data_IF_716910334265
#
_entry.id   IF_716910334265
#
_cell.length_a   1.000
_cell.length_b   1.000
_cell.length_c   1.000
_cell.angle_alpha   90.00
_cell.angle_beta   90.00
_cell.angle_gamma   90.00
#
_symmetry.space_group_name_H-M   'P 1'
#
loop_
_entity.id
_entity.type
_entity.pdbx_description
1 polymer ?
#
# COMPACT_ATOMS: atom_id res chain seq x y z
N UNK A 1 -9.39 -2.85 -19.11
CA UNK A 1 -9.08 -1.75 -19.49
C UNK A 1 -7.61 -1.67 -18.87
N UNK A 2 -6.88 -0.62 -20.48
CA UNK A 2 -5.33 -0.42 -20.01
C UNK A 2 -5.63 0.67 -18.71
N UNK A 3 -4.12 0.20 -18.25
CA UNK A 3 -3.40 1.04 -16.98
C UNK A 3 -2.70 2.40 -17.29
N UNK A 4 -3.09 3.24 -16.38
CA UNK A 4 -2.77 4.96 -16.51
C UNK A 4 -1.89 5.03 -16.83
N UNK A 5 -0.61 4.34 -16.28
CA UNK A 5 1.11 4.07 -15.98
C UNK A 5 1.31 2.59 -16.63
N UNK A 6 2.79 2.41 -16.26
CA UNK A 6 3.65 1.46 -16.78
C UNK A 6 3.92 0.91 -15.10
N UNK A 7 3.16 -0.37 -14.84
CA UNK A 7 3.31 -1.04 -13.76
C UNK A 7 4.85 -1.27 -13.25
N UNK A 8 5.05 -1.87 -14.26
CA UNK A 8 6.69 -2.19 -14.03
C UNK A 8 7.95 -1.44 -14.18
N UNK A 9 7.80 -0.56 -14.33
CA UNK A 9 8.60 0.82 -14.47
C UNK A 9 8.41 1.51 -13.22
N UNK A 10 6.91 1.76 -12.76
CA UNK A 10 6.90 2.37 -11.32
C UNK A 10 7.36 1.61 -10.19
N UNK A 11 6.63 0.14 -10.42
CA UNK A 11 6.73 -0.72 -8.90
C UNK A 11 8.17 -0.45 -8.56
N UNK A 12 8.90 -0.49 -9.89
CA UNK A 12 10.76 -1.02 -9.78
C UNK A 12 11.73 0.49 -9.57
N UNK A 13 11.06 1.65 -9.98
CA UNK A 13 10.94 3.13 -9.60
C UNK A 13 11.06 3.76 -8.05
N UNK A 14 9.26 3.31 -7.48
CA UNK A 14 8.90 3.86 -6.50
C UNK A 14 9.81 3.27 -5.38
N UNK A 15 9.61 4.38 -4.74
CA UNK A 15 10.65 4.43 -3.04
C UNK A 15 10.00 5.57 -2.06
N UNK A 16 9.72 4.93 -1.04
CA UNK A 16 9.55 5.64 0.10
C UNK A 16 10.41 6.97 0.49
N UNK A 17 10.02 7.82 -0.12
CA UNK A 17 10.42 9.48 -0.21
C UNK A 17 10.07 10.20 1.14
N UNK A 18 11.16 10.53 2.15
CA UNK A 18 11.23 10.99 3.50
C UNK A 18 11.55 12.83 3.48
N UNK A 19 12.46 13.51 2.17
CA UNK A 19 12.95 14.27 2.04
C UNK A 19 12.51 15.14 0.47
N UNK A 20 11.99 16.21 0.55
CA UNK A 20 11.30 16.86 -0.29
C UNK A 20 11.81 18.24 -0.86
N UNK A 21 11.68 18.40 -2.14
CA UNK A 21 12.40 19.93 -2.83
C UNK A 21 11.26 20.74 -2.30
N UNK A 22 11.55 21.69 -1.86
CA UNK A 22 10.72 22.70 -1.93
C UNK A 22 10.43 23.55 -3.54
N UNK A 23 9.55 22.63 -4.23
CA UNK A 23 9.11 22.55 -5.40
C UNK A 23 7.53 22.87 -5.73
N UNK A 24 6.69 23.63 -5.37
CA UNK A 24 4.94 23.43 -5.88
C UNK A 24 4.76 22.45 -6.78
N UNK A 25 4.03 21.65 -6.23
CA UNK A 25 3.23 20.25 -7.55
C UNK A 25 2.54 21.42 -8.41
N UNK A 26 2.65 21.74 -9.42
CA UNK A 26 2.11 22.26 -10.30
C UNK A 26 0.35 22.04 -10.66
N UNK A 27 -0.69 23.11 -10.52
CA UNK A 27 -2.01 22.66 -10.57
C UNK A 27 -2.42 21.89 -11.36
N UNK A 28 -2.04 21.57 -12.80
CA UNK A 28 -2.43 20.66 -13.33
C UNK A 28 -1.89 18.95 -13.07
N UNK A 29 -0.72 19.15 -12.36
CA UNK A 29 -0.43 18.04 -12.01
C UNK A 29 -1.72 17.37 -10.60
N UNK A 30 -1.90 18.53 -9.59
CA UNK A 30 -2.44 18.38 -8.65
C UNK A 30 -4.32 18.39 -9.48
N UNK A 31 -4.55 18.95 -10.52
CA UNK A 31 -6.01 17.68 -11.01
C UNK A 31 -5.80 16.70 -11.85
N UNK A 32 -4.93 16.41 -12.09
CA UNK A 32 -4.52 15.00 -12.95
C UNK A 32 -4.66 14.09 -11.65
N UNK A 33 -4.18 14.36 -10.51
CA UNK A 33 -3.93 13.37 -9.31
C UNK A 33 -5.94 13.64 -8.66
N UNK A 34 -6.65 14.51 -8.39
CA UNK A 34 -7.72 14.88 -8.07
C UNK A 34 -9.14 13.78 -8.76
N UNK A 35 -8.69 14.08 -10.60
CA UNK A 35 -8.95 13.24 -11.00
C UNK A 35 -8.75 12.12 -10.99
N UNK A 36 -7.92 11.63 -11.03
CA UNK A 36 -7.56 10.33 -10.62
C UNK A 36 -7.86 9.73 -9.55
N UNK A 37 -8.12 10.05 -8.10
CA UNK A 37 -9.09 9.71 -6.93
C UNK A 37 -10.14 9.18 -7.21
N UNK A 38 -10.94 10.02 -7.88
CA UNK A 38 -12.23 10.12 -8.39
C UNK A 38 -12.81 9.15 -9.30
N UNK A 39 -11.94 8.44 -9.89
CA UNK A 39 -11.91 6.77 -10.71
C UNK A 39 -11.78 5.81 -10.05
N UNK A 40 -10.91 6.09 -8.12
CA UNK A 40 -10.75 4.70 -7.77
C UNK A 40 -11.82 4.22 -7.78
N UNK A 41 -11.26 2.46 -6.89
CA UNK A 41 -12.37 1.68 -7.01
C UNK A 41 -11.36 0.55 -6.24
N UNK A 42 -12.12 -0.06 -5.47
CA UNK A 42 -11.29 -1.66 -4.67
C UNK A 42 -12.40 -3.05 -4.81
N UNK A 43 -11.53 -4.11 -5.15
CA UNK A 43 -12.53 -5.38 -5.31
C UNK A 43 -13.40 -5.70 -4.09
N UNK A 44 -12.93 -5.08 -2.60
CA UNK A 44 -13.53 -5.17 -1.39
C UNK A 44 -14.92 -4.38 -0.67
N UNK A 45 -15.51 -3.43 -1.89
CA UNK A 45 -16.65 -3.30 -1.46
C UNK A 45 -16.71 -1.95 -0.53
N UNK A 46 -15.29 -1.49 0.03
CA UNK A 46 -14.81 -0.74 0.99
C UNK A 46 -15.29 0.89 0.62
N UNK A 47 -15.62 1.34 1.60
CA UNK A 47 -15.88 2.86 0.89
C UNK A 47 -14.82 4.05 1.34
N UNK A 48 -14.01 4.34 0.93
CA UNK A 48 -12.36 5.40 0.87
C UNK A 48 -13.02 6.44 0.40
N UNK A 49 -12.54 7.74 1.21
CA UNK A 49 -12.96 8.70 1.55
C UNK A 49 -10.78 9.10 1.08
N UNK A 50 -10.79 9.76 0.12
CA UNK A 50 -9.49 10.62 -0.19
C UNK A 50 -9.78 12.17 0.37
N UNK A 51 -8.81 12.53 0.59
CA UNK A 51 -8.81 14.59 1.08
C UNK A 51 -7.32 14.83 0.66
N UNK A 52 -7.42 15.70 0.35
CA UNK A 52 -5.55 16.52 -0.34
C UNK A 52 -5.58 17.47 0.51
N UNK A 53 -4.13 17.67 1.31
CA UNK A 53 -3.83 18.77 2.13
C UNK A 53 -2.79 19.26 2.24
N UNK A 54 -3.12 20.93 1.75
CA UNK A 54 -1.54 21.98 1.73
C UNK A 54 -1.01 22.31 3.20
N UNK A 55 -0.32 21.96 3.41
CA UNK A 55 0.68 22.40 5.21
C UNK A 55 1.11 23.74 4.54
N UNK A 56 0.24 25.10 5.23
CA UNK A 56 0.76 26.04 5.09
C UNK A 56 2.14 26.51 6.13
N UNK A 57 3.25 26.51 5.88
CA UNK A 57 4.09 26.49 6.18
C UNK A 57 4.51 28.01 7.16
N UNK A 58 3.64 29.49 6.82
CA UNK A 58 3.69 30.30 7.28
C UNK A 58 3.83 30.67 8.63
N UNK A 59 3.28 30.04 9.25
CA UNK A 59 2.85 30.53 10.97
C UNK A 59 3.22 29.15 11.51
N UNK A 60 4.49 29.45 12.61
CA UNK A 60 4.94 28.20 13.62
C UNK A 60 3.46 27.48 14.56
N UNK A 61 2.51 27.49 14.56
CA UNK A 61 1.58 27.23 15.23
C UNK A 61 0.49 25.92 15.03
N UNK A 62 0.61 25.52 13.58
CA UNK A 62 0.58 24.64 13.20
C UNK A 62 1.36 23.24 12.33
N UNK A 63 2.65 23.25 12.90
CA UNK A 63 3.44 21.79 12.02
C UNK A 63 2.35 20.29 12.17
N UNK A 64 1.74 19.78 11.22
CA UNK A 64 1.26 18.93 10.95
C UNK A 64 2.47 18.07 11.50
N UNK A 65 2.00 17.21 12.62
CA UNK A 65 3.37 16.53 13.34
C UNK A 65 3.34 15.32 12.86
N UNK A 66 4.72 14.82 11.76
CA UNK A 66 5.22 13.75 11.55
C UNK A 66 6.61 13.34 12.14
N UNK A 67 6.46 13.96 13.42
CA UNK A 67 7.40 13.38 14.21
C UNK A 67 9.12 13.41 13.83
N UNK A 68 9.44 14.24 12.42
CA UNK A 68 10.41 14.78 12.00
C UNK A 68 10.56 13.61 11.09
N UNK A 69 9.83 12.53 10.64
CA UNK A 69 10.41 11.69 9.56
C UNK A 69 9.77 12.10 8.54
N UNK A 70 9.33 13.15 7.90
CA UNK A 70 9.30 13.81 6.79
C UNK A 70 9.87 15.45 6.87
N UNK A 71 10.54 15.51 5.63
CA UNK A 71 11.23 16.88 5.62
C UNK A 71 11.52 17.61 4.28
N UNK A 72 10.17 18.62 4.58
CA UNK A 72 10.37 19.77 3.12
C UNK A 72 8.45 19.61 2.24
N UNK A 73 8.14 18.45 3.01
CA UNK A 73 6.45 18.29 2.33
C UNK A 73 5.69 19.04 2.29
N UNK A 74 5.28 19.25 1.48
CA UNK A 74 3.91 20.78 1.53
C UNK A 74 2.51 20.13 1.58
N UNK A 75 2.24 19.53 0.22
CA UNK A 75 1.32 18.56 0.35
C UNK A 75 1.09 17.05 1.01
N UNK A 76 -0.07 16.61 1.48
CA UNK A 76 -0.48 15.43 1.72
C UNK A 76 -1.88 15.06 1.37
N UNK A 77 -1.59 13.43 1.26
CA UNK A 77 -2.76 12.68 0.88
C UNK A 77 -3.43 11.85 2.22
N UNK A 78 -4.91 12.22 2.64
CA UNK A 78 -5.32 11.21 3.54
C UNK A 78 -6.50 10.06 2.86
N UNK A 79 -6.22 9.16 3.34
CA UNK A 79 -7.52 8.76 3.03
C UNK A 79 -8.03 8.05 4.29
N UNK A 80 -9.64 8.13 4.79
CA UNK A 80 -10.27 7.30 5.80
C UNK A 80 -10.99 6.47 5.33
N UNK A 81 -11.93 5.79 6.03
CA UNK A 81 -12.91 4.80 5.92
C UNK A 81 -13.83 4.50 7.51
N UNK A 82 -15.25 4.70 6.74
CA UNK A 82 -15.55 4.03 7.76
C UNK A 82 -15.48 2.08 8.08
N UNK A 83 -15.69 1.90 9.40
CA UNK A 83 -15.30 0.24 10.09
C UNK A 83 -16.37 -0.34 8.88
N UNK A 84 -15.78 -1.36 8.58
CA UNK A 84 -16.36 -2.61 7.78
C UNK A 84 -15.26 -3.46 8.10
N UNK A 85 -16.46 -5.10 7.07
CA UNK A 85 -15.38 -5.74 7.00
C UNK A 85 -14.48 -5.48 5.48
N UNK A 86 -13.37 -5.63 5.49
CA UNK A 86 -12.40 -5.46 4.23
C UNK A 86 -12.04 -4.05 4.01
N UNK A 87 -11.99 -2.92 5.18
CA UNK A 87 -11.95 -1.08 5.31
C UNK A 87 -10.99 -1.40 5.07
N UNK A 88 -10.21 -1.76 5.90
CA UNK A 88 -8.34 -1.61 5.32
C UNK A 88 -7.95 -1.55 4.47
N UNK A 89 -8.11 -3.32 3.78
CA UNK A 89 -7.60 -4.00 3.21
C UNK A 89 -8.35 -3.02 1.68
N UNK A 90 -9.41 -2.40 1.25
CA UNK A 90 -9.79 -1.97 0.25
C UNK A 90 -8.90 -0.38 0.40
N UNK A 91 -8.65 0.47 1.80
CA UNK A 91 -7.74 1.78 1.86
C UNK A 91 -6.70 1.42 1.03
N UNK A 92 -6.12 0.09 1.59
CA UNK A 92 -4.29 -0.19 1.39
C UNK A 92 -4.54 -0.01 -0.39
N UNK A 93 -5.65 -1.00 -0.45
CA UNK A 93 -5.48 -1.04 -2.25
C UNK A 93 -5.86 0.47 -2.86
N UNK A 94 -6.64 1.12 -2.91
CA UNK A 94 -7.19 2.16 -4.03
C UNK A 94 -5.51 2.77 -2.87
N UNK A 95 -5.28 3.75 -1.68
CA UNK A 95 -4.35 4.46 -1.43
C UNK A 95 -3.03 3.98 -2.51
N UNK A 96 -2.54 2.34 -2.85
CA UNK A 96 -1.42 1.80 -3.27
C UNK A 96 -1.80 2.69 -4.20
N UNK A 97 -2.52 2.20 -5.48
CA UNK A 97 -3.03 2.38 -6.82
C UNK A 97 -2.74 4.07 -6.85
N UNK A 98 -3.35 4.91 -6.02
CA UNK A 98 -2.74 6.63 -5.71
C UNK A 98 -1.67 6.98 -5.57
N UNK A 99 -0.47 5.95 -4.48
CA UNK A 99 0.87 6.15 -4.28
C UNK A 99 1.51 5.44 -6.06
N UNK A 100 1.27 4.70 -6.74
CA UNK A 100 1.50 4.93 -7.79
C UNK A 100 1.74 5.26 -8.91
N UNK A 101 0.29 6.00 -9.02
CA UNK A 101 -0.25 6.99 -9.97
C UNK A 101 0.83 8.67 -9.91
N UNK A 102 0.80 9.08 -8.57
CA UNK A 102 1.56 9.95 -8.34
C UNK A 102 3.27 9.50 -8.17
N UNK A 103 3.90 8.29 -8.25
CA UNK A 103 5.32 7.87 -8.27
C UNK A 103 5.30 8.52 -10.19
N UNK A 104 4.28 7.63 -11.15
CA UNK A 104 4.49 7.53 -12.50
C UNK A 104 4.76 9.04 -12.62
N UNK A 105 4.03 9.42 -12.19
CA UNK A 105 4.10 11.54 -12.44
C UNK A 105 5.63 11.86 -11.86
N UNK A 106 6.31 11.24 -11.53
CA UNK A 106 7.53 11.30 -10.73
C UNK A 106 7.65 12.51 -9.59
N UNK A 107 6.34 12.32 -8.83
CA UNK A 107 6.23 12.72 -7.48
C UNK A 107 6.74 11.39 -6.52
N UNK A 108 7.32 11.87 -5.02
CA UNK A 108 7.58 10.88 -4.19
C UNK A 108 6.38 10.99 -3.18
N UNK A 109 6.18 10.05 -2.81
CA UNK A 109 5.21 9.50 -1.82
C UNK A 109 6.23 8.89 -0.52
N UNK A 110 5.13 8.74 0.53
CA UNK A 110 5.83 7.90 1.80
C UNK A 110 4.62 7.50 2.85
N UNK A 111 4.04 6.04 2.56
CA UNK A 111 3.25 5.39 3.88
C UNK A 111 3.87 5.91 5.22
N UNK A 112 2.82 6.56 6.18
CA UNK A 112 2.57 6.99 7.26
C UNK A 112 1.43 6.05 7.81
N UNK A 113 1.52 5.33 9.03
CA UNK A 113 0.42 4.24 9.49
C UNK A 113 0.66 5.05 10.90
N UNK A 114 1.95 5.18 11.82
CA UNK A 114 1.84 5.18 13.06
C UNK A 114 2.97 6.21 13.26
N UNK A 115 3.47 7.49 12.29
CA UNK A 115 4.56 8.31 12.63
C UNK A 115 3.91 9.52 12.24
N UNK A 116 2.63 9.60 12.38
CA UNK A 116 1.96 10.85 12.47
C UNK A 116 1.00 11.51 13.54
N UNK A 117 0.88 12.45 13.59
CA UNK A 117 -0.20 12.79 14.44
C UNK A 117 -1.54 12.91 14.18
N UNK A 118 -2.34 11.40 14.54
CA UNK A 118 -3.46 11.43 13.98
C UNK A 118 -4.84 12.25 14.38
N UNK A 119 -4.79 12.93 15.54
CA UNK A 119 -5.74 14.00 15.50
C UNK A 119 -5.81 14.91 14.88
N UNK A 120 -4.55 16.05 15.23
CA UNK A 120 -4.39 16.99 13.86
C UNK A 120 -4.54 16.51 12.22
N UNK A 121 -4.39 16.02 11.87
CA UNK A 121 -4.59 14.84 10.67
C UNK A 121 -5.66 14.94 9.74
N UNK A 122 -6.65 14.28 11.11
CA UNK A 122 -8.09 14.06 10.78
C UNK A 122 -8.62 15.26 10.92
N UNK A 123 -8.40 16.29 11.76
CA UNK A 123 -8.86 17.48 12.06
C UNK A 123 -8.63 18.58 10.60
N UNK A 124 -7.59 18.44 10.32
CA UNK A 124 -7.22 18.96 9.29
C UNK A 124 -7.83 18.40 6.99
N UNK A 125 -8.04 17.36 7.55
CA UNK A 125 -8.62 16.60 6.50
C UNK A 125 -10.31 16.35 6.72
N UNK A 126 -11.02 17.48 7.35
CA UNK A 126 -12.29 17.02 7.12
C UNK A 126 -12.59 15.58 7.82
N UNK A 127 -11.63 14.93 8.60
CA UNK A 127 -12.19 13.40 8.59
C UNK A 127 -13.54 13.11 9.54
N UNK A 128 -14.44 12.30 8.97
CA UNK A 128 -15.94 12.22 9.65
C UNK A 128 -15.45 11.40 10.90
N UNK A 129 -16.66 11.61 12.42
CA UNK A 129 -16.31 11.13 13.59
C UNK A 129 -15.85 9.89 13.65
N UNK A 130 -17.10 9.06 12.90
CA UNK A 130 -17.15 7.63 12.91
C UNK A 130 -16.53 7.05 11.86
N UNK A 131 -14.82 7.92 11.04
CA UNK A 131 -14.29 7.19 10.51
C UNK A 131 -12.78 7.32 11.08
N UNK A 132 -12.62 6.34 10.34
CA UNK A 132 -11.09 6.05 10.54
C UNK A 132 -9.80 6.70 9.52
N UNK A 133 -9.17 7.32 10.33
CA UNK A 133 -7.70 7.87 8.91
C UNK A 133 -6.56 7.45 9.30
N UNK A 134 -6.43 6.01 8.84
CA UNK A 134 -5.03 5.02 9.20
C UNK A 134 -4.00 5.33 8.59
N UNK A 135 -3.89 5.98 7.94
CA UNK A 135 -2.35 6.43 7.05
C UNK A 135 -2.69 8.21 6.28
N UNK A 136 -1.48 8.37 6.07
CA UNK A 136 -1.30 9.39 5.32
C UNK A 136 -0.01 9.25 4.44
N UNK A 137 -0.09 10.29 3.24
CA UNK A 137 1.24 9.89 2.68
C UNK A 137 1.41 11.47 2.31
N UNK A 138 2.84 12.21 2.75
CA UNK A 138 3.23 13.54 2.11
C UNK A 138 3.61 13.12 0.31
N UNK A 139 3.49 14.16 -0.85
CA UNK A 139 3.60 14.00 -2.24
C UNK A 139 4.48 14.74 -2.19
N UNK A 140 5.31 15.23 -2.99
CA UNK A 140 5.92 16.37 -3.61
C UNK A 140 7.56 15.61 -4.56
N UNK A 141 7.78 16.34 -4.99
CA UNK A 141 9.80 16.06 -5.85
C UNK A 141 10.17 15.70 -4.64
N UNK A 142 10.85 14.38 -5.08
CA UNK A 142 11.89 13.89 -4.42
C UNK A 142 13.27 14.50 -4.10
N UNK A 143 13.61 15.46 -2.96
CA UNK A 143 15.19 15.55 -2.84
C UNK A 143 15.89 14.57 -2.44
N UNK A 144 17.72 14.88 -2.22
CA UNK A 144 19.10 14.26 -1.65
C UNK A 144 18.25 13.83 -0.56
N UNK A 145 18.33 12.53 -0.40
CA UNK A 145 18.59 11.68 0.90
C UNK A 145 19.49 12.12 1.78
N UNK A 146 18.43 12.82 2.84
CA UNK A 146 19.17 13.11 3.98
C UNK A 146 19.67 12.30 4.76
N UNK A 147 20.89 12.50 5.93
CA UNK A 147 21.55 11.03 6.90
C UNK A 147 20.25 10.69 7.58
N UNK A 148 18.82 11.18 8.25
CA UNK A 148 18.33 10.84 8.57
C UNK A 148 17.26 9.64 7.73
N UNK A 149 16.84 10.20 6.92
CA UNK A 149 16.36 9.18 5.77
C UNK A 149 16.77 7.58 5.35
N UNK A 150 18.26 7.61 5.23
CA UNK A 150 19.41 6.98 5.18
C UNK A 150 18.98 6.11 6.49
N UNK A 151 19.37 6.62 7.76
CA UNK A 151 19.38 5.69 8.76
C UNK A 151 18.06 4.52 8.90
N UNK A 152 17.21 5.76 8.57
CA UNK A 152 15.29 4.77 8.77
C UNK A 152 15.32 3.59 7.71
N UNK A 153 16.19 4.39 6.65
CA UNK A 153 15.63 3.11 5.54
C UNK A 153 16.38 2.21 6.04
N UNK A 154 17.83 1.96 6.45
CA UNK A 154 19.01 1.26 7.02
C UNK A 154 17.97 -0.02 8.04
N UNK A 155 17.69 0.91 8.67
CA UNK A 155 16.79 0.00 10.29
C UNK A 155 15.43 -0.51 10.10
N UNK A 156 14.92 -0.15 8.92
CA UNK A 156 13.03 -1.15 8.57
C UNK A 156 13.87 -2.08 7.11
N UNK A 157 15.13 -1.96 6.79
CA UNK A 157 16.15 -2.63 5.57
C UNK A 157 15.30 -2.23 4.70
N UNK A 158 14.88 -0.97 4.34
CA UNK A 158 13.65 -1.12 3.24
C UNK A 158 14.32 -0.76 2.08
N UNK A 159 15.19 -1.49 1.44
CA UNK A 159 15.94 -2.26 0.10
C UNK A 159 15.45 -3.18 0.28
N UNK A 160 15.18 -4.45 1.12
CA UNK A 160 15.37 -5.65 1.41
C UNK A 160 13.69 -6.06 1.03
N UNK A 161 13.57 -7.70 0.15
CA UNK A 161 12.60 -8.18 0.11
C UNK A 161 12.72 -9.61 0.60
N UNK A 162 11.93 -10.30 0.97
CA UNK A 162 11.72 -11.38 1.59
C UNK A 162 12.09 -12.25 0.16
N UNK A 163 12.82 -13.34 0.42
CA UNK A 163 12.84 -14.90 -0.59
C UNK A 163 11.75 -14.79 -1.18
N UNK A 164 11.17 -15.23 -2.65
CA UNK A 164 10.27 -15.76 -3.29
C UNK A 164 9.61 -16.78 -2.80
N UNK A 165 10.68 -18.03 -2.14
CA UNK A 165 10.09 -19.38 -1.66
C UNK A 165 9.54 -19.35 -0.40
N UNK A 166 9.66 -18.22 0.30
CA UNK A 166 8.85 -17.53 1.46
C UNK A 166 7.50 -16.94 1.79
N UNK A 167 7.47 -16.22 -0.10
CA UNK A 167 5.98 -15.28 -0.21
C UNK A 167 5.13 -16.44 -0.71
N UNK A 168 5.41 -17.24 -1.63
CA UNK A 168 4.54 -17.82 -2.49
C UNK A 168 4.53 -19.42 -2.63
N UNK A 169 3.70 -20.05 -2.51
CA UNK A 169 3.37 -21.14 -2.14
C UNK A 169 2.59 -22.15 -3.30
N UNK A 170 2.87 -23.67 -3.23
CA UNK A 170 1.89 -24.19 -4.63
C UNK A 170 0.95 -25.62 -3.75
N UNK A 171 -0.55 -25.51 -3.47
CA UNK A 171 -1.27 -26.31 -2.93
C UNK A 171 -1.34 -26.29 -1.54
N UNK A 172 0.16 -26.31 -1.17
CA UNK A 172 0.09 -26.00 0.76
C UNK A 172 1.23 -25.05 1.21
N UNK A 173 1.67 -25.07 2.13
CA UNK A 173 2.25 -23.96 3.07
C UNK A 173 3.82 -25.09 2.89
N UNK A 174 4.09 -25.95 3.23
CA UNK A 174 4.84 -26.69 2.74
C UNK A 174 5.65 -27.27 1.51
N UNK A 175 5.21 -26.57 0.43
CA UNK A 175 5.60 -26.62 -0.78
C UNK A 175 6.02 -25.34 -1.73
N UNK A 176 7.00 -24.64 -1.57
CA UNK A 176 7.42 -23.03 -2.36
C UNK A 176 6.67 -23.45 -3.64
N UNK A 177 6.26 -22.17 -4.54
CA UNK A 177 5.77 -22.15 -5.21
C UNK A 177 7.41 -21.80 -6.58
N UNK A 178 7.63 -22.33 -7.27
CA UNK A 178 8.71 -21.87 -8.36
C UNK A 178 8.44 -20.99 -9.07
N UNK A 179 9.25 -20.13 -9.03
CA UNK A 179 9.13 -18.74 -10.14
C UNK A 179 9.06 -19.80 -11.64
N UNK A 180 9.53 -20.52 -12.35
CA UNK A 180 9.12 -21.23 -13.78
C UNK A 180 7.87 -21.69 -13.35
N UNK A 181 7.19 -22.62 -12.09
CA UNK A 181 6.00 -22.64 -12.26
C UNK A 181 4.59 -21.95 -12.47
N UNK A 182 5.27 -20.69 -11.84
CA UNK A 182 4.31 -19.69 -11.77
C UNK A 182 3.61 -19.14 -12.97
N UNK A 183 4.21 -19.55 -13.95
CA UNK A 183 3.65 -19.08 -15.54
C UNK A 183 3.73 -17.96 -15.76
N UNK A 184 2.09 -17.34 -16.22
CA UNK A 184 1.58 -16.23 -16.93
C UNK A 184 1.66 -15.36 -15.19
N UNK A 185 1.21 -15.84 -14.08
CA UNK A 185 1.08 -15.16 -12.62
C UNK A 185 2.22 -14.85 -12.09
N UNK A 186 3.84 -15.17 -12.77
CA UNK A 186 5.35 -15.27 -12.14
C UNK A 186 5.09 -13.60 -12.21
N UNK A 187 4.70 -12.52 -13.31
CA UNK A 187 5.16 -11.18 -13.20
C UNK A 187 3.90 -10.20 -12.14
N UNK A 188 3.08 -10.90 -11.82
CA UNK A 188 1.67 -10.15 -10.78
C UNK A 188 2.35 -10.59 -9.29
N UNK A 189 3.01 -12.04 -9.37
CA UNK A 189 3.54 -11.86 -8.06
C UNK A 189 5.11 -11.58 -7.94
N UNK A 190 6.11 -11.08 -8.52
CA UNK A 190 7.17 -10.30 -8.35
C UNK A 190 6.18 -8.78 -8.09
N UNK A 191 5.54 -8.31 -8.60
CA UNK A 191 4.62 -6.89 -8.34
C UNK A 191 4.43 -7.19 -7.22
N UNK A 192 3.99 -7.81 -6.31
CA UNK A 192 3.18 -8.16 -5.13
C UNK A 192 4.96 -7.93 -4.21
N UNK A 193 5.54 -9.00 -4.61
CA UNK A 193 6.95 -8.88 -3.78
C UNK A 193 7.47 -7.72 -3.43
N UNK A 194 7.45 -6.79 -4.82
CA UNK A 194 8.01 -5.56 -4.61
C UNK A 194 7.19 -4.30 -4.15
N UNK A 195 6.03 -4.90 -3.26
CA UNK A 195 4.97 -3.74 -2.91
C UNK A 195 5.66 -3.50 -1.46
N UNK A 196 5.37 -2.43 -1.20
CA UNK A 196 5.28 -1.79 0.52
C UNK A 196 4.59 -2.36 1.55
N UNK A 197 5.74 -1.92 2.65
CA UNK A 197 4.65 -2.42 3.62
C UNK A 197 5.04 -1.77 4.84
N UNK A 198 4.01 -1.76 6.05
CA UNK A 198 4.67 -1.39 7.46
C UNK A 198 5.85 -1.82 7.62
N UNK A 199 6.95 -1.10 8.04
CA UNK A 199 8.04 -1.16 8.57
C UNK A 199 8.89 -2.28 7.42
N UNK A 200 8.25 -2.87 6.62
CA UNK A 200 8.95 -3.56 5.52
C UNK A 200 8.56 -5.08 6.16
N UNK A 201 7.72 -4.89 6.20
CA UNK A 201 6.93 -6.34 7.12
C UNK A 201 6.71 -7.86 5.88
N UNK A 202 6.28 -7.42 5.26
CA UNK A 202 5.97 -8.02 3.86
C UNK A 202 4.86 -9.29 4.70
N UNK A 203 3.57 -8.86 5.07
CA UNK A 203 3.00 -9.82 5.38
C UNK A 203 1.90 -10.94 4.88
N UNK A 204 2.30 -10.88 3.57
CA UNK A 204 1.75 -11.51 2.58
C UNK A 204 2.20 -12.88 2.33
N UNK A 205 1.26 -14.19 2.35
CA UNK A 205 1.72 -15.44 1.83
C UNK A 205 0.26 -15.76 0.96
N UNK A 206 0.73 -15.93 -0.22
CA UNK A 206 -0.17 -16.91 -1.39
C UNK A 206 0.18 -18.26 -1.64
N UNK A 207 -0.96 -18.78 -1.49
CA UNK A 207 -0.53 -20.35 -1.42
C UNK A 207 -2.09 -20.18 -3.41
N UNK A 208 -1.13 -20.69 -4.20
CA UNK A 208 -1.46 -20.85 -5.07
C UNK A 208 -2.42 -22.69 -4.97
N UNK A 209 -3.27 -22.83 -5.21
CA UNK A 209 -4.29 -24.39 -5.48
C UNK A 209 -5.27 -24.36 -6.74
N UNK A 210 -4.88 -24.98 -7.64
CA UNK A 210 -4.82 -24.78 -8.93
C UNK A 210 -5.20 -23.18 -9.85
N UNK A 211 -6.28 -22.67 -10.10
CA UNK A 211 -6.10 -21.67 -10.67
C UNK A 211 -6.52 -20.11 -9.81
N UNK A 212 -6.64 -20.51 -8.28
CA UNK A 212 -6.93 -19.79 -7.49
C UNK A 212 -5.88 -19.29 -6.31
N UNK A 213 -5.35 -18.04 -6.36
CA UNK A 213 -4.21 -17.50 -5.27
C UNK A 213 -5.04 -17.22 -4.28
N UNK A 214 -4.50 -18.06 -3.50
CA UNK A 214 -4.94 -17.68 -1.76
C UNK A 214 -4.11 -16.56 -0.71
N UNK A 215 -5.06 -15.10 -0.11
CA UNK A 215 -3.94 -14.22 0.46
C UNK A 215 -4.30 -14.86 1.34
N UNK A 216 -3.02 -14.89 2.37
CA UNK A 216 -3.16 -15.30 3.84
C UNK A 216 -1.73 -13.68 4.63
N UNK A 217 -2.50 -13.51 5.72
CA UNK A 217 -1.78 -12.72 6.34
C UNK A 217 -0.93 -13.18 7.40
N UNK A 218 0.64 -13.03 7.50
CA UNK A 218 1.77 -13.37 8.74
C UNK A 218 1.15 -12.83 9.53
N UNK A 219 0.39 -12.70 10.52
CA UNK A 219 0.06 -12.26 11.81
C UNK A 219 1.45 -12.07 12.51
N UNK A 220 1.79 -10.69 12.63
CA UNK A 220 2.76 -10.01 13.88
C UNK A 220 2.11 -9.59 14.91
N UNK A 221 2.17 -10.59 16.05
CA UNK A 221 1.15 -10.41 16.96
C UNK A 221 1.83 -8.98 18.02
N UNK A 222 0.64 -8.25 18.08
CA UNK A 222 1.49 -7.55 19.49
C UNK A 222 1.98 -6.00 18.63
N UNK A 223 1.96 -6.26 16.97
CA UNK A 223 2.14 -5.31 16.44
C UNK A 223 1.88 -3.88 16.12
N UNK A 224 -0.01 -4.31 15.73
CA UNK A 224 -0.64 -3.27 15.53
C UNK A 224 -1.34 -2.69 17.00
N UNK A 225 -1.09 -3.26 18.60
CA UNK A 225 -1.75 -3.35 19.31
C UNK A 225 -2.11 -1.55 19.94
N UNK A 226 -0.66 -0.82 19.51
CA UNK A 226 -0.80 1.30 19.25
C UNK A 226 -1.60 1.94 18.28
N UNK A 227 -2.27 1.21 17.67
CA UNK A 227 -2.70 2.15 16.34
C UNK A 227 -4.24 1.69 16.71
N UNK A 228 -4.57 0.90 17.34
CA UNK A 228 -6.13 0.46 17.69
C UNK A 228 -7.02 -0.21 16.24
N UNK A 229 -6.07 -0.67 15.12
CA UNK A 229 -6.92 -1.41 14.23
C UNK A 229 -5.49 -2.31 13.37
N UNK A 230 -5.38 -3.08 12.49
CA UNK A 230 -4.63 -3.91 12.35
C UNK A 230 -4.13 -3.22 11.03
N UNK A 231 -2.61 -2.41 11.13
CA UNK A 231 -2.26 -2.19 10.25
C UNK A 231 -1.72 -3.01 8.86
N UNK A 232 -1.38 -4.51 9.19
CA UNK A 232 -0.94 -5.25 8.17
C UNK A 232 -2.00 -5.33 6.80
N UNK A 233 -3.85 -5.56 7.29
CA UNK A 233 -4.70 -5.60 6.66
C UNK A 233 -5.00 -4.48 5.41
N UNK A 234 -3.98 -3.36 5.62
CA UNK A 234 -2.94 -2.12 4.73
C UNK A 234 -2.35 -2.50 3.99
N UNK A 235 -1.64 -3.53 4.44
CA UNK A 235 -0.42 -4.19 3.72
C UNK A 235 -0.88 -5.38 2.29
N UNK A 236 -2.10 -6.24 3.25
CA UNK A 236 -2.91 -7.18 2.15
C UNK A 236 -3.42 -6.53 1.01
N UNK A 237 -4.23 -5.08 1.25
CA UNK A 237 -4.53 -4.42 0.19
C UNK A 237 -3.71 -3.99 -0.93
N UNK A 238 -2.58 -3.21 -0.25
CA UNK A 238 -1.50 -3.41 -1.13
C UNK A 238 -1.08 -4.07 -1.64
N UNK A 239 -0.89 -5.68 -1.24
CA UNK A 239 -0.23 -6.56 -2.22
C UNK A 239 -1.56 -6.83 -2.98
N UNK A 240 -2.82 -6.85 -2.51
CA UNK A 240 -3.96 -7.01 -3.71
C UNK A 240 -3.91 -6.33 -4.85
N UNK A 241 -3.47 -4.65 -4.75
CA UNK A 241 -3.40 -4.20 -5.39
C UNK A 241 -2.29 -4.30 -6.36
N UNK A 242 -0.76 -4.83 -6.37
CA UNK A 242 0.23 -5.43 -7.02
C UNK A 242 -0.67 -6.22 -7.73
N UNK A 243 -0.88 -6.93 -7.57
CA UNK A 243 -1.66 -8.68 -7.58
C UNK A 243 -2.22 -7.83 -8.86
N UNK A 244 -3.11 -7.30 -8.77
CA UNK A 244 -4.22 -6.47 -10.04
C UNK A 244 -3.81 -6.24 -10.94
N UNK A 245 -3.69 -5.37 -10.83
CA UNK A 245 -2.99 -3.69 -11.25
C UNK A 245 -1.60 -4.78 -12.81
N UNK A 246 -1.08 -5.23 -11.60
CA UNK A 246 0.24 -6.36 -12.78
C UNK A 246 -0.48 -7.27 -13.36
N UNK A 247 -1.27 -8.44 -13.02
CA UNK A 247 -2.26 -9.31 -13.84
C UNK A 247 -3.33 -8.05 -15.30
N UNK A 248 -4.25 -7.15 -14.71
CA UNK A 248 -4.39 -6.33 -16.07
C UNK A 248 -3.31 -6.22 -17.13
N UNK A 249 -1.55 -5.20 -16.55
CA UNK A 249 -1.03 -5.19 -17.55
C UNK A 249 -0.82 -6.29 -18.34
N UNK A 250 -0.92 -7.55 -18.06
CA UNK A 250 -0.50 -8.72 -18.89
C UNK A 250 -1.68 -9.34 -19.54
N UNK A 251 -2.94 -8.68 -19.20
CA UNK A 251 -4.51 -9.39 -19.77
C UNK A 251 -4.71 -10.54 -19.06
N UNK A 252 -3.79 -10.52 -17.98
CA UNK A 252 -5.00 -11.96 -17.41
C UNK A 252 -6.01 -11.42 -16.56
N UNK A 253 -7.30 -12.27 -16.98
CA UNK A 253 -8.48 -12.27 -16.49
C UNK A 253 -8.54 -12.70 -14.71
N UNK A 254 -9.11 -12.17 -14.14
CA UNK A 254 -9.64 -12.80 -13.20
C UNK A 254 -10.45 -11.27 -11.88
N UNK A 255 -10.74 -11.99 -10.91
CA UNK A 255 -11.20 -11.24 -9.36
C UNK A 255 -10.80 -11.41 -8.21
N UNK A 256 -10.72 -10.66 -7.30
CA UNK A 256 -10.89 -10.54 -5.80
C UNK A 256 -12.00 -11.56 -5.07
N UNK A 257 -12.25 -12.25 -4.38
CA UNK A 257 -13.44 -12.53 -3.56
C UNK A 257 -12.89 -13.42 -2.43
N UNK A 258 -13.73 -13.01 -1.06
CA UNK A 258 -13.76 -13.81 0.19
C UNK A 258 -14.45 -15.14 -0.27
N UNK A 259 -13.59 -16.41 -0.10
CA UNK A 259 -13.80 -17.65 -0.26
C UNK A 259 -14.00 -18.44 1.05
N UNK A 260 -14.30 -19.32 1.09
CA UNK A 260 -14.49 -20.08 2.43
C UNK A 260 -12.87 -20.55 2.48
N UNK A 261 -11.83 -20.31 3.36
CA UNK A 261 -10.77 -20.90 3.56
C UNK A 261 -10.22 -22.35 3.25
N UNK A 262 -9.35 -22.13 2.17
CA UNK A 262 -9.07 -23.57 1.20
C UNK A 262 -8.61 -24.71 3.36
N UNK A 263 -8.94 -26.01 2.76
CA UNK A 263 -8.55 -27.17 3.88
C UNK A 263 -7.43 -27.56 3.72
N UNK A 264 -5.84 -26.95 4.32
CA UNK A 264 -4.57 -27.07 4.21
C UNK A 264 -4.19 -26.70 5.38
N UNK A 265 -2.94 -27.72 5.67
CA UNK A 265 -2.56 -27.51 7.10
C UNK A 265 -1.57 -26.16 7.16
N UNK A 266 -2.63 -25.11 7.56
CA UNK A 266 -2.37 -23.87 8.07
C UNK A 266 -1.64 -23.52 9.07
N UNK A 267 -0.22 -22.87 9.57
CA UNK A 267 0.20 -22.13 10.36
C UNK A 267 -0.18 -21.08 10.87
N UNK A 268 -0.01 -21.54 12.55
CA UNK A 268 -1.18 -20.97 13.40
C UNK A 268 -1.14 -18.99 13.63
N UNK A 269 0.11 -18.81 12.76
CA UNK A 269 0.38 -17.18 12.82
C UNK A 269 -0.47 -16.65 11.15
N UNK A 270 -0.33 -18.12 10.34
CA UNK A 270 -1.33 -17.33 9.02
C UNK A 270 -2.68 -17.30 8.98
N UNK A 271 -3.31 -15.92 8.67
CA UNK A 271 -4.74 -15.82 8.58
C UNK A 271 -4.93 -15.89 7.24
N UNK A 272 -6.15 -15.94 6.85
CA UNK A 272 -6.58 -16.20 5.87
C UNK A 272 -7.46 -14.88 5.36
N UNK A 273 -7.37 -14.27 4.43
CA UNK A 273 -7.71 -12.82 4.17
C UNK A 273 -8.82 -13.30 2.94
N UNK A 274 -8.06 -13.43 1.82
CA UNK A 274 -9.16 -13.52 0.50
C UNK A 274 -8.37 -14.10 -0.58
N UNK A 275 -9.14 -14.23 -1.64
CA UNK A 275 -8.45 -15.08 -3.19
C UNK A 275 -8.55 -14.18 -4.07
N UNK A 276 -7.76 -14.43 -5.03
CA UNK A 276 -7.90 -14.45 -6.27
C UNK A 276 -8.08 -15.52 -7.48
N UNK A 277 -9.13 -15.61 -8.07
CA UNK A 277 -9.67 -16.41 -8.73
C UNK A 277 -9.44 -15.70 -10.65
N UNK A 278 -8.41 -16.64 -11.15
CA UNK A 278 -7.86 -16.67 -12.19
C UNK A 278 -8.83 -16.84 -13.36
N UNK A 279 -8.88 -16.20 -14.31
CA UNK A 279 -10.42 -16.35 -15.20
C UNK A 279 -9.53 -17.07 -16.52
#
# INVERSE_FOLDING_TARGET
>A
MKLAFDMEKTVKTRYSVRTYKDQPIPAETIAKLQSYISTLSNPFGASVTFAMLESKTADNSDKLGTYGMITGAKEYFGASVTSSDFSLEGLGYEFEELVLYAASLGLGTCWLGGTFNRGEFAKALAVKENDLLPAISPIGYPAKKNLKETLVRKSIKADKRKPWDVLFFDESFAAPLLEEDAGAYAFPLEMTLLGPSASNKQPWRIVRIGNIYHFYEDKAQGYSDRLGFDVQKIDMGIAACHFQLAAREKDLAGRFEKLTAPSIDTPANMLYCFSWIAG
#
